data_IF_086281651838
#
_entry.id   IF_086281651838
#
_cell.length_a   1.000
_cell.length_b   1.000
_cell.length_c   1.000
_cell.angle_alpha   90.00
_cell.angle_beta   90.00
_cell.angle_gamma   90.00
#
_symmetry.space_group_name_H-M   'P 1'
#
loop_
_entity.id
_entity.type
_entity.pdbx_description
1 polymer ?
#
# COMPACT_ATOMS: atom_id res chain seq x y z
N UNK A 1 -0.79 1.77 2.58
CA UNK A 1 -0.56 1.45 3.89
C UNK A 1 0.98 2.02 3.97
N UNK A 2 1.36 3.48 4.37
CA UNK A 2 2.75 3.80 4.58
C UNK A 2 2.92 4.37 5.90
N UNK A 3 3.13 3.83 7.04
CA UNK A 3 3.29 4.24 8.26
C UNK A 3 4.39 5.32 8.74
N UNK A 4 5.35 4.40 8.40
CA UNK A 4 6.88 5.51 8.27
C UNK A 4 6.80 6.76 7.55
N UNK A 5 6.42 6.98 6.67
CA UNK A 5 5.55 8.14 5.67
C UNK A 5 4.86 8.67 6.27
N UNK A 6 3.72 8.21 6.71
CA UNK A 6 2.75 9.68 7.82
C UNK A 6 3.78 9.69 8.91
N UNK A 7 4.43 9.16 9.54
CA UNK A 7 4.82 9.38 10.83
C UNK A 7 6.32 10.40 10.62
N UNK A 8 6.96 10.54 9.34
CA UNK A 8 7.69 11.56 8.93
C UNK A 8 7.13 12.47 8.30
N UNK A 9 6.06 12.52 8.06
CA UNK A 9 5.26 13.61 7.54
C UNK A 9 4.90 14.34 8.82
N UNK A 10 4.22 13.52 9.44
CA UNK A 10 3.55 14.13 10.78
C UNK A 10 4.47 14.75 12.04
N UNK A 11 5.63 14.36 11.90
CA UNK A 11 6.63 15.36 12.82
C UNK A 11 7.33 16.37 11.92
N UNK A 12 7.80 16.43 10.63
CA UNK A 12 8.35 17.33 9.87
C UNK A 12 7.20 18.56 9.34
N UNK A 13 5.68 18.40 9.64
CA UNK A 13 4.41 18.95 8.84
C UNK A 13 4.64 20.33 8.51
N UNK A 14 5.63 21.11 9.02
CA UNK A 14 5.51 22.43 8.93
C UNK A 14 6.95 23.05 7.94
N UNK A 15 7.37 21.52 7.42
CA UNK A 15 8.55 21.91 6.67
C UNK A 15 8.35 22.10 5.53
N UNK A 16 8.65 23.66 4.66
CA UNK A 16 8.44 23.75 3.17
C UNK A 16 8.28 22.45 2.36
N UNK A 17 8.94 21.24 2.29
CA UNK A 17 8.39 19.84 1.82
C UNK A 17 7.01 19.08 2.36
N UNK A 18 6.33 19.46 3.06
CA UNK A 18 5.25 18.98 3.95
C UNK A 18 4.34 18.69 2.71
N UNK A 19 3.76 19.64 1.63
CA UNK A 19 3.25 19.47 0.42
C UNK A 19 3.01 18.47 -0.14
N UNK A 20 4.59 18.20 -0.55
CA UNK A 20 5.11 17.28 -1.52
C UNK A 20 5.36 15.78 -1.36
N UNK A 21 5.64 15.93 0.47
CA UNK A 21 5.63 14.76 1.18
C UNK A 21 4.12 14.04 1.15
N UNK A 22 2.83 15.17 1.42
CA UNK A 22 1.08 14.45 1.34
C UNK A 22 0.74 13.98 -0.14
N UNK A 23 1.42 14.86 -0.96
CA UNK A 23 1.27 14.36 -2.41
C UNK A 23 1.85 12.59 -2.59
N UNK A 24 2.93 12.62 -2.07
CA UNK A 24 3.52 11.41 -2.93
C UNK A 24 2.59 10.17 -1.26
N UNK A 25 2.03 10.77 -0.39
CA UNK A 25 0.94 9.97 0.53
C UNK A 25 0.22 9.44 -0.58
N UNK A 26 -0.78 10.68 -0.59
CA UNK A 26 -1.80 10.55 -1.54
C UNK A 26 -1.88 9.61 -2.91
N UNK A 27 -0.76 9.81 -3.50
CA UNK A 27 -0.32 8.76 -4.65
C UNK A 27 -0.77 7.18 -4.36
N UNK A 28 0.50 6.85 -2.85
CA UNK A 28 0.16 5.36 -2.27
C UNK A 28 -1.36 5.37 -2.24
N UNK A 29 -1.97 5.98 -1.14
CA UNK A 29 -4.10 6.21 -1.02
C UNK A 29 -4.55 5.63 -1.93
N UNK A 30 -4.60 6.34 -2.79
CA UNK A 30 -5.16 6.43 -4.85
C UNK A 30 -5.00 4.76 -4.89
N UNK A 31 -3.42 4.69 -5.21
CA UNK A 31 -3.53 3.13 -5.58
C UNK A 31 -3.92 2.00 -4.93
N UNK A 32 -4.52 2.25 -3.38
CA UNK A 32 -4.97 1.12 -2.49
C UNK A 32 -6.60 1.38 -2.95
N UNK A 33 -6.96 2.74 -3.18
CA UNK A 33 -8.77 3.32 -3.20
C UNK A 33 -8.86 2.86 -4.86
N UNK A 34 -7.90 2.39 -5.64
CA UNK A 34 -8.57 2.19 -7.22
C UNK A 34 -9.00 0.40 -7.17
N UNK A 35 -8.68 -0.57 -5.75
CA UNK A 35 -9.11 -1.80 -6.08
C UNK A 35 -9.67 -1.91 -4.65
N UNK A 36 -10.59 -3.17 -4.31
CA UNK A 36 -11.07 -3.43 -3.21
C UNK A 36 -10.10 -2.99 -2.08
N UNK A 37 -10.19 -2.17 -1.06
CA UNK A 37 -9.08 -1.86 -0.69
C UNK A 37 -8.69 -2.80 0.69
N UNK A 38 -9.85 -3.18 1.31
CA UNK A 38 -9.05 -4.14 2.27
C UNK A 38 -8.12 -5.33 1.63
N UNK A 39 -8.77 -6.27 0.73
CA UNK A 39 -8.14 -7.37 -0.47
C UNK A 39 -6.41 -6.83 -0.90
N UNK A 40 -6.58 -5.60 -0.90
CA UNK A 40 -5.48 -4.82 -1.66
C UNK A 40 -4.34 -4.72 -0.73
N UNK A 41 -5.13 -4.11 0.74
CA UNK A 41 -4.00 -4.23 1.23
C UNK A 41 -3.71 -5.41 1.53
N UNK A 42 -4.40 -6.67 2.32
CA UNK A 42 -3.64 -8.15 2.27
C UNK A 42 -2.91 -8.62 1.14
N UNK A 43 -3.18 -8.31 0.12
CA UNK A 43 -2.36 -8.80 -1.23
C UNK A 43 -1.09 -8.22 -0.96
N UNK A 44 -0.93 -7.01 -0.60
CA UNK A 44 -0.01 -6.47 -0.14
C UNK A 44 1.37 -6.88 0.31
N UNK A 45 0.90 -7.32 1.74
CA UNK A 45 1.29 -7.85 2.68
C UNK A 45 2.40 -9.26 2.06
N UNK A 46 1.03 -10.07 1.99
CA UNK A 46 1.38 -11.32 1.17
C UNK A 46 2.65 -11.33 -0.10
N UNK A 47 2.57 -10.32 -0.60
CA UNK A 47 3.43 -10.09 -1.98
C UNK A 47 4.72 -9.43 -1.25
N UNK A 48 4.61 -8.93 0.22
CA UNK A 48 6.22 -8.65 0.55
C UNK A 48 6.50 -9.70 1.59
N UNK A 49 5.91 -10.20 1.96
CA UNK A 49 6.28 -11.70 3.05
C UNK A 49 6.47 -12.74 2.28
N UNK A 50 6.03 -12.78 0.56
CA UNK A 50 6.06 -14.04 -0.24
C UNK A 50 5.06 -14.98 0.82
N UNK A 51 4.18 -14.95 1.68
CA UNK A 51 2.97 -15.41 2.15
C UNK A 51 1.79 -15.37 1.33
N UNK A 52 1.03 -16.58 0.87
CA UNK A 52 -0.13 -16.36 -0.29
C UNK A 52 -1.26 -16.60 1.12
N UNK A 53 -1.06 -16.64 2.14
CA UNK A 53 -1.91 -17.19 3.24
C UNK A 53 -2.30 -15.95 3.75
N UNK A 54 -1.59 -14.55 3.56
CA UNK A 54 -1.78 -13.04 4.28
C UNK A 54 -2.32 -12.59 3.07
N UNK A 55 -3.37 -13.41 2.13
CA UNK A 55 -4.22 -12.70 0.79
C UNK A 55 -5.51 -13.06 1.21
N UNK A 56 -5.84 -14.27 2.10
CA UNK A 56 -7.10 -14.45 2.84
C UNK A 56 -7.60 -13.80 2.91
N UNK A 57 -8.74 -13.39 2.70
CA UNK A 57 -10.03 -12.37 2.79
C UNK A 57 -11.18 -13.06 3.69
N UNK A 58 -12.00 -12.61 4.23
CA UNK A 58 -13.58 -13.36 5.20
C UNK A 58 -14.62 -12.62 4.56
N UNK A 59 -15.36 -13.31 3.86
CA UNK A 59 -17.01 -13.05 3.39
C UNK A 59 -17.61 -11.75 4.24
N UNK A 60 -17.81 -10.46 3.78
CA UNK A 60 -18.40 -10.65 2.18
C UNK A 60 -17.22 -10.01 1.33
N UNK A 61 -15.80 -9.90 1.80
CA UNK A 61 -14.97 -9.34 1.08
C UNK A 61 -14.13 -10.92 -0.09
N UNK A 62 -14.10 -9.84 -1.15
CA UNK A 62 -13.65 -10.89 -2.01
C UNK A 62 -12.15 -10.93 -2.29
N UNK A 63 -11.31 -11.83 -2.35
CA UNK A 63 -9.60 -11.36 -3.14
C UNK A 63 -9.97 -11.03 -4.15
N UNK A 64 -8.60 -10.70 -4.66
CA UNK A 64 -8.54 -9.82 -6.12
C UNK A 64 -8.11 -11.04 -7.02
N UNK A 65 -8.77 -10.75 -8.30
CA UNK A 65 -7.91 -11.97 -9.52
C UNK A 65 -6.71 -10.88 -9.51
N UNK A 66 -6.26 -12.00 -10.88
CA UNK A 66 -4.95 -12.06 -11.18
C UNK A 66 -4.77 -10.61 -11.96
N UNK A 67 -5.63 -9.74 -12.44
CA UNK A 67 -5.65 -8.93 -13.44
C UNK A 67 -5.45 -8.12 -12.18
N UNK A 68 -5.95 -7.84 -11.19
CA UNK A 68 -5.91 -6.77 -9.71
C UNK A 68 -4.53 -7.08 -9.41
N UNK A 69 -3.93 -8.09 -9.43
CA UNK A 69 -3.00 -7.96 -8.50
C UNK A 69 -1.85 -7.82 -9.76
N UNK A 70 -2.21 -8.03 -10.72
CA UNK A 70 -1.09 -7.62 -11.52
C UNK A 70 -0.85 -5.75 -11.36
N UNK A 71 -2.02 -4.92 -11.62
CA UNK A 71 -2.55 -3.56 -11.34
C UNK A 71 -1.75 -3.63 -10.11
N UNK A 72 -1.63 -3.99 -8.86
CA UNK A 72 -1.45 -3.75 -7.60
C UNK A 72 -0.50 -3.61 -7.53
N UNK A 73 0.52 -4.63 -8.28
CA UNK A 73 2.32 -4.47 -8.25
C UNK A 73 2.74 -3.54 -9.27
N UNK A 74 1.95 -3.48 -10.08
CA UNK A 74 2.81 -2.26 -11.15
C UNK A 74 2.91 -1.07 -10.17
N UNK A 75 1.12 -0.49 -9.97
CA UNK A 75 1.17 0.55 -8.96
C UNK A 75 2.25 0.59 -7.69
N UNK A 76 2.27 -0.50 -7.40
CA UNK A 76 3.56 -0.34 -6.19
C UNK A 76 5.01 -0.09 -6.58
N UNK A 77 4.97 -0.43 -7.66
CA UNK A 77 6.66 -0.45 -8.32
C UNK A 77 6.44 1.12 -8.82
N UNK A 78 5.52 1.61 -9.58
CA UNK A 78 5.18 3.31 -9.94
C UNK A 78 5.42 3.75 -8.45
N UNK A 79 4.81 3.81 -7.55
CA UNK A 79 4.69 4.86 -6.24
C UNK A 79 5.86 4.01 -5.32
N UNK A 80 6.81 3.29 -5.47
CA UNK A 80 7.77 3.33 -4.76
C UNK A 80 7.43 2.74 -3.37
N UNK A 81 5.92 1.84 -2.98
CA UNK A 81 6.02 1.49 -1.54
C UNK A 81 6.81 0.43 -1.73
N UNK A 82 6.60 0.37 -0.25
CA UNK A 82 7.91 -0.44 0.51
C UNK A 82 7.01 -0.41 1.29
N UNK A 83 6.77 -1.52 2.22
CA UNK A 83 6.58 -2.30 3.70
C UNK A 83 8.41 -2.35 4.64
N UNK A 84 8.99 -1.69 4.89
CA UNK A 84 10.43 -1.81 5.67
C UNK A 84 10.21 -2.73 7.14
N UNK A 85 10.52 -3.36 7.63
CA UNK A 85 10.64 -4.07 8.65
C UNK A 85 9.48 -5.59 8.74
N UNK A 86 9.00 -5.20 7.27
CA UNK A 86 7.91 -6.89 7.46
C UNK A 86 8.39 -7.92 6.79
N UNK A 87 9.05 -7.67 5.63
CA UNK A 87 10.12 -8.73 5.15
C UNK A 87 11.71 -8.89 5.97
N UNK A 88 11.78 -10.02 6.09
CA UNK A 88 13.25 -10.26 7.01
C UNK A 88 14.20 -9.81 6.03
#
# INVERSE_FOLDING_TARGET
MNPAAISALARDWQSPLADNRQAELDQVRSMFQSLPMIAAMKAAVADTLKDSDWARVRPPLVPLNDAQLATLRESMAKTGFSMPGLAS
#
